data_IF_560623810190
#
_entry.id   IF_560623810190
#
_cell.length_a   1.000
_cell.length_b   1.000
_cell.length_c   1.000
_cell.angle_alpha   90.00
_cell.angle_beta   90.00
_cell.angle_gamma   90.00
#
_symmetry.space_group_name_H-M   'P 1'
#
loop_
_entity.id
_entity.type
_entity.pdbx_description
1 polymer ?
#
# COMPACT_ATOMS: atom_id res chain seq x y z
N UNK A 1 -20.90 5.91 -23.68
CA UNK A 1 -19.94 4.85 -24.06
C UNK A 1 -19.53 4.88 -22.26
N UNK A 2 -19.59 3.89 -21.33
CA UNK A 2 -18.43 3.66 -19.78
C UNK A 2 -17.66 2.89 -20.90
N UNK A 3 -16.15 3.59 -20.44
CA UNK A 3 -15.27 2.47 -21.04
C UNK A 3 -15.12 1.43 -19.80
N UNK A 4 -15.14 0.23 -20.40
CA UNK A 4 -14.98 -1.22 -19.52
C UNK A 4 -13.44 -1.23 -19.25
N UNK A 5 -12.65 -1.39 -17.96
CA UNK A 5 -11.22 -2.02 -18.72
C UNK A 5 -11.73 -3.21 -18.39
N UNK A 6 -10.61 -3.85 -19.37
CA UNK A 6 -9.93 -5.29 -19.51
C UNK A 6 -9.78 -5.62 -18.03
N UNK A 7 -10.96 -7.13 -17.91
CA UNK A 7 -10.50 -7.69 -16.58
C UNK A 7 -9.81 -8.90 -16.81
N UNK A 8 -8.39 -8.98 -16.38
CA UNK A 8 -6.97 -10.00 -16.40
C UNK A 8 -7.19 -10.73 -14.90
N UNK A 9 -7.28 -11.69 -14.91
CA UNK A 9 -6.80 -12.05 -13.71
C UNK A 9 -5.02 -12.33 -13.03
N UNK A 10 -5.28 -11.86 -11.47
CA UNK A 10 -3.38 -11.73 -11.15
C UNK A 10 -3.01 -13.40 -11.18
N UNK A 11 -1.77 -13.52 -11.62
CA UNK A 11 -1.35 -14.57 -10.66
C UNK A 11 -1.27 -15.61 -9.31
N UNK A 12 -1.72 -16.64 -8.68
CA UNK A 12 -1.49 -16.92 -7.60
C UNK A 12 -1.70 -18.51 -7.72
N UNK A 13 -1.45 -18.79 -6.23
CA UNK A 13 -0.96 -20.64 -6.04
C UNK A 13 -2.09 -20.80 -4.97
N UNK A 14 -2.84 -22.25 -5.22
CA UNK A 14 -3.55 -22.59 -4.49
C UNK A 14 -2.91 -24.10 -3.87
N UNK A 15 -2.77 -24.66 -2.40
CA UNK A 15 -2.92 -25.81 -2.22
C UNK A 15 -4.17 -26.57 -1.88
N UNK A 16 -3.82 -28.12 -2.57
CA UNK A 16 -4.77 -28.64 -2.33
C UNK A 16 -4.69 -29.88 -1.21
N UNK A 17 -5.71 -30.20 -0.54
CA UNK A 17 -6.00 -31.27 0.82
C UNK A 17 -6.90 -32.14 0.09
N UNK A 18 -6.70 -33.18 0.58
CA UNK A 18 -7.79 -34.53 0.63
C UNK A 18 -9.12 -33.91 1.05
N UNK A 19 -10.11 -34.20 0.58
CA UNK A 19 -11.33 -33.57 -0.21
C UNK A 19 -11.77 -34.59 1.35
N UNK A 20 -12.64 -33.96 2.16
CA UNK A 20 -13.64 -34.23 2.88
C UNK A 20 -13.99 -36.06 2.28
N UNK A 21 -14.77 -37.08 2.91
CA UNK A 21 -14.96 -37.78 2.36
C UNK A 21 -14.37 -38.94 0.74
N UNK A 22 -13.20 -38.47 0.50
CA UNK A 22 -12.79 -38.87 -0.43
C UNK A 22 -10.94 -39.16 0.07
N UNK A 23 -10.66 -40.27 -1.00
CA UNK A 23 -9.19 -40.55 -0.56
C UNK A 23 -8.32 -39.36 -1.65
N UNK A 24 -7.15 -39.36 -0.82
CA UNK A 24 -5.87 -38.67 -1.46
C UNK A 24 -5.93 -38.56 -2.75
N UNK A 25 -6.11 -40.35 -3.65
CA UNK A 25 -5.69 -40.47 -5.18
C UNK A 25 -7.55 -39.93 -6.08
N UNK A 26 -8.16 -40.13 -4.80
CA UNK A 26 -9.47 -39.25 -5.82
C UNK A 26 -9.89 -37.75 -5.68
N UNK A 27 -9.01 -37.47 -4.75
CA UNK A 27 -8.83 -36.30 -4.34
C UNK A 27 -8.11 -35.37 -5.63
N UNK A 28 -7.22 -35.80 -5.96
CA UNK A 28 -5.76 -35.49 -7.13
C UNK A 28 -6.91 -35.88 -8.64
N UNK A 29 -7.20 -37.03 -8.76
CA UNK A 29 -8.11 -37.87 -9.78
C UNK A 29 -8.96 -36.59 -10.44
N UNK A 30 -10.37 -36.27 -9.49
CA UNK A 30 -10.86 -35.20 -9.50
C UNK A 30 -10.63 -33.77 -10.50
N UNK A 31 -9.08 -33.45 -9.89
CA UNK A 31 -8.34 -32.09 -9.40
C UNK A 31 -8.18 -31.83 -11.05
N UNK A 32 -7.54 -33.12 -11.41
CA UNK A 32 -6.49 -33.49 -12.46
C UNK A 32 -7.29 -33.71 -14.17
N UNK A 33 -8.37 -34.09 -13.61
CA UNK A 33 -9.52 -34.82 -14.84
C UNK A 33 -10.30 -33.27 -15.26
N UNK A 34 -10.26 -32.53 -14.26
CA UNK A 34 -11.09 -31.45 -14.64
C UNK A 34 -9.84 -30.06 -15.09
N UNK A 35 -8.99 -30.18 -14.77
CA UNK A 35 -7.80 -29.40 -15.76
C UNK A 35 -7.48 -29.78 -17.08
N UNK A 36 -7.81 -31.09 -17.22
CA UNK A 36 -7.52 -31.93 -18.82
C UNK A 36 -8.84 -32.16 -19.04
N UNK A 37 -9.67 -31.61 -18.84
CA UNK A 37 -10.87 -31.67 -19.87
C UNK A 37 -10.38 -31.09 -21.28
N UNK A 38 -10.50 -32.14 -22.07
CA UNK A 38 -10.28 -31.48 -23.81
C UNK A 38 -11.34 -30.79 -24.24
N UNK A 39 -12.59 -30.81 -23.90
CA UNK A 39 -13.27 -29.64 -24.54
C UNK A 39 -12.76 -27.82 -24.39
N UNK A 40 -11.80 -27.93 -23.25
CA UNK A 40 -11.20 -26.47 -22.72
C UNK A 40 -9.84 -26.44 -23.32
N UNK A 41 -9.23 -27.25 -23.40
CA UNK A 41 -8.02 -27.34 -23.73
C UNK A 41 -7.03 -27.28 -24.79
N UNK A 42 -6.48 -25.79 -24.82
CA UNK A 42 -5.41 -25.37 -26.03
C UNK A 42 -3.76 -26.42 -26.08
N UNK A 43 -3.20 -26.70 -25.02
CA UNK A 43 -2.03 -27.21 -25.25
C UNK A 43 -1.90 -27.65 -23.37
N UNK A 44 -0.83 -28.74 -23.41
CA UNK A 44 -0.54 -29.19 -22.47
C UNK A 44 0.94 -29.43 -22.79
N UNK A 45 1.73 -29.37 -20.93
CA UNK A 45 2.80 -29.63 -21.68
C UNK A 45 3.35 -30.37 -19.81
N UNK A 46 4.43 -31.20 -19.44
CA UNK A 46 4.60 -31.76 -18.27
C UNK A 46 5.94 -32.23 -17.99
N UNK A 47 6.42 -32.29 -17.04
CA UNK A 47 7.67 -32.41 -16.22
C UNK A 47 7.72 -33.08 -14.64
N UNK A 48 8.73 -34.40 -15.61
CA UNK A 48 8.67 -35.45 -14.65
C UNK A 48 7.51 -35.99 -14.12
N UNK A 49 6.20 -35.96 -14.88
CA UNK A 49 5.31 -36.87 -14.75
C UNK A 49 4.31 -36.54 -15.99
N UNK A 50 4.27 -38.23 -16.25
CA UNK A 50 2.62 -37.90 -17.27
C UNK A 50 1.05 -37.31 -16.87
N UNK A 51 0.52 -36.12 -17.31
CA UNK A 51 -0.14 -35.49 -17.23
C UNK A 51 -1.23 -36.50 -16.69
N UNK A 52 -1.95 -37.57 -17.28
CA UNK A 52 -3.26 -38.32 -17.28
C UNK A 52 -2.48 -39.95 -16.14
N UNK A 53 -1.26 -40.08 -15.63
CA UNK A 53 -0.71 -40.69 -14.46
C UNK A 53 -0.39 -39.92 -13.33
N UNK A 54 -0.78 -38.33 -13.28
CA UNK A 54 0.00 -37.72 -12.56
C UNK A 54 -0.27 -37.74 -10.67
N UNK A 55 -2.21 -38.39 -10.65
CA UNK A 55 -2.21 -38.64 -9.49
C UNK A 55 -1.69 -40.00 -8.77
N UNK A 56 -1.50 -40.58 -9.49
CA UNK A 56 -0.55 -41.80 -8.86
C UNK A 56 0.96 -41.69 -8.67
N UNK A 57 2.08 -41.26 -9.81
CA UNK A 57 2.82 -40.95 -9.75
C UNK A 57 3.33 -39.86 -8.54
N UNK A 58 2.35 -38.56 -8.71
CA UNK A 58 2.34 -37.96 -6.90
C UNK A 58 2.59 -38.63 -5.96
N UNK A 59 1.43 -39.82 -5.59
CA UNK A 59 1.08 -40.41 -4.20
C UNK A 59 2.87 -41.25 -4.17
N UNK A 60 2.77 -41.64 -5.47
CA UNK A 60 4.30 -42.63 -5.49
C UNK A 60 5.56 -41.87 -4.61
N UNK A 61 6.09 -40.43 -5.14
CA UNK A 61 6.83 -39.36 -4.43
C UNK A 61 6.53 -39.34 -2.92
N UNK A 62 5.19 -39.35 -2.79
CA UNK A 62 4.78 -38.61 -1.55
C UNK A 62 5.28 -40.55 -0.54
N UNK A 63 4.77 -41.27 -0.98
CA UNK A 63 4.85 -42.62 -0.60
C UNK A 63 6.32 -43.26 -0.36
N UNK A 64 7.22 -42.97 -0.94
CA UNK A 64 8.30 -43.06 -0.98
C UNK A 64 9.51 -42.14 -0.09
N UNK A 65 8.83 -40.58 0.07
CA UNK A 65 9.50 -39.88 0.86
C UNK A 65 9.49 -40.28 2.58
N UNK A 66 7.91 -40.58 2.37
CA UNK A 66 7.45 -41.25 4.21
C UNK A 66 7.86 -42.24 4.36
N UNK A 67 8.51 -43.27 3.63
CA UNK A 67 9.19 -44.54 3.45
C UNK A 67 10.66 -44.02 4.20
N UNK A 68 11.62 -43.15 3.27
CA UNK A 68 12.71 -42.47 3.65
C UNK A 68 12.87 -42.12 5.36
N UNK A 69 12.00 -41.35 5.09
CA UNK A 69 12.26 -40.08 6.16
C UNK A 69 11.78 -40.42 7.64
N UNK A 70 10.29 -41.35 7.33
CA UNK A 70 9.59 -41.84 8.56
C UNK A 70 8.53 -40.51 9.41
N UNK A 71 8.57 -39.37 8.43
CA UNK A 71 7.53 -38.32 8.37
C UNK A 71 6.52 -38.81 8.28
N UNK A 72 5.65 -39.04 8.50
CA UNK A 72 4.23 -38.82 8.78
C UNK A 72 3.24 -38.15 8.97
N UNK A 73 2.80 -37.46 7.92
CA UNK A 73 1.92 -36.64 7.95
C UNK A 73 0.29 -36.28 8.09
N UNK A 74 -0.46 -35.93 9.09
CA UNK A 74 -1.75 -36.29 9.25
C UNK A 74 -2.52 -34.78 8.79
N UNK A 75 -1.37 -34.11 8.09
CA UNK A 75 -2.51 -32.82 7.50
C UNK A 75 -1.52 -31.95 7.01
N UNK A 76 -1.35 -31.86 5.58
CA UNK A 76 -0.87 -31.15 4.63
C UNK A 76 -1.09 -31.07 3.22
N UNK A 77 -0.65 -29.78 2.23
CA UNK A 77 -1.03 -30.27 1.12
C UNK A 77 -0.59 -31.69 -0.05
N UNK A 78 -1.51 -32.01 -0.82
CA UNK A 78 -1.50 -33.35 -1.55
C UNK A 78 -0.34 -32.44 -2.77
N UNK A 79 -1.11 -31.43 -3.84
CA UNK A 79 -0.73 -30.68 -4.25
C UNK A 79 -0.67 -29.16 -4.46
N UNK A 80 0.11 -28.41 -5.29
CA UNK A 80 -0.83 -27.35 -5.22
C UNK A 80 -1.17 -27.00 -6.71
N UNK A 81 -1.99 -26.05 -7.15
CA UNK A 81 -2.16 -25.41 -8.13
C UNK A 81 -2.13 -23.30 -8.21
N UNK A 82 -1.11 -23.50 -9.67
CA UNK A 82 -1.10 -22.53 -10.29
C UNK A 82 -1.76 -21.46 -11.27
N UNK A 83 -2.57 -20.60 -11.15
CA UNK A 83 -3.28 -20.13 -12.02
C UNK A 83 -2.59 -18.54 -12.72
N UNK A 84 -2.67 -18.54 -14.36
CA UNK A 84 -1.69 -17.58 -14.52
C UNK A 84 -2.23 -17.15 -15.70
N UNK A 85 -2.78 -16.19 -16.23
CA UNK A 85 -3.71 -15.59 -17.30
C UNK A 85 -2.70 -14.23 -17.81
N UNK A 86 -3.32 -14.66 -19.34
CA UNK A 86 -2.93 -13.35 -20.24
C UNK A 86 -3.72 -12.23 -20.60
N UNK A 87 -3.25 -10.88 -21.20
CA UNK A 87 -4.87 -9.75 -21.90
C UNK A 87 -5.37 -11.00 -23.06
N UNK A 88 -6.28 -10.95 -23.68
CA UNK A 88 -7.02 -11.65 -24.73
C UNK A 88 -6.38 -10.78 -25.91
N UNK A 89 -6.11 -11.99 -26.43
CA UNK A 89 -5.72 -11.65 -27.90
C UNK A 89 -4.14 -11.48 -27.64
N UNK A 90 -3.63 -11.20 -26.39
CA UNK A 90 -1.71 -10.96 -26.47
C UNK A 90 -1.65 -12.57 -26.74
N UNK A 91 -1.86 -13.72 -26.62
CA UNK A 91 -0.99 -15.06 -26.62
C UNK A 91 -1.60 -15.87 -27.41
N UNK A 92 -1.48 -16.98 -28.18
CA UNK A 92 -1.38 -18.17 -28.46
C UNK A 92 -1.63 -19.07 -27.10
N UNK A 93 -2.68 -20.30 -26.79
CA UNK A 93 -2.74 -21.40 -26.57
C UNK A 93 -1.47 -21.86 -26.26
N UNK A 94 -0.72 -22.28 -27.28
CA UNK A 94 1.23 -22.94 -27.54
C UNK A 94 2.25 -21.94 -26.65
N UNK A 95 1.94 -20.57 -27.07
CA UNK A 95 2.87 -20.23 -26.63
C UNK A 95 2.66 -19.52 -25.16
N UNK A 96 0.94 -19.89 -24.25
CA UNK A 96 0.86 -19.33 -23.14
C UNK A 96 1.16 -20.61 -22.26
N UNK A 97 1.07 -21.98 -22.92
CA UNK A 97 1.49 -22.95 -22.78
C UNK A 97 3.50 -23.13 -22.24
N UNK A 98 3.86 -22.40 -23.08
CA UNK A 98 5.41 -22.28 -23.23
C UNK A 98 5.33 -21.29 -22.08
N UNK A 99 4.86 -20.26 -21.76
CA UNK A 99 5.44 -19.09 -20.85
C UNK A 99 4.81 -19.83 -19.33
N UNK A 100 3.82 -20.77 -19.67
CA UNK A 100 3.24 -21.48 -18.43
C UNK A 100 4.66 -22.55 -17.72
N UNK A 101 5.25 -22.92 -18.39
CA UNK A 101 5.91 -24.29 -18.24
C UNK A 101 6.85 -23.66 -17.81
N UNK A 102 8.01 -22.35 -18.22
CA UNK A 102 8.64 -21.74 -17.71
C UNK A 102 8.75 -21.02 -16.32
N UNK A 103 7.74 -20.30 -16.51
CA UNK A 103 7.06 -19.93 -15.02
C UNK A 103 7.64 -21.57 -13.88
N UNK A 104 6.73 -22.34 -14.23
CA UNK A 104 6.63 -23.45 -13.52
C UNK A 104 8.48 -24.06 -13.03
N UNK A 105 8.95 -24.26 -14.21
CA UNK A 105 10.50 -24.40 -14.21
C UNK A 105 11.15 -23.63 -12.80
N UNK A 106 11.18 -22.36 -13.61
CA UNK A 106 11.69 -21.52 -12.35
C UNK A 106 11.53 -21.43 -10.66
N UNK A 107 9.73 -21.57 -10.65
CA UNK A 107 9.13 -21.70 -9.79
C UNK A 107 9.86 -22.68 -8.94
N UNK A 108 9.49 -24.29 -9.42
CA UNK A 108 10.06 -25.30 -8.80
C UNK A 108 11.22 -25.19 -8.65
N UNK A 109 12.12 -24.73 -9.47
CA UNK A 109 13.64 -24.66 -9.39
C UNK A 109 14.01 -26.51 -9.81
N UNK A 110 12.89 -26.93 -10.83
CA UNK A 110 13.14 -28.21 -11.41
C UNK A 110 13.25 -29.21 -10.00
N UNK A 111 12.72 -29.35 -9.22
CA UNK A 111 12.50 -30.26 -8.31
C UNK A 111 11.05 -30.77 -7.97
N UNK A 112 9.85 -30.80 -8.63
CA UNK A 112 8.73 -31.33 -8.15
C UNK A 112 8.21 -31.38 -9.93
N UNK A 113 7.71 -32.44 -9.79
CA UNK A 113 7.05 -32.90 -10.96
C UNK A 113 5.81 -31.89 -10.85
N UNK A 114 5.63 -31.90 -12.18
CA UNK A 114 3.99 -30.84 -12.93
C UNK A 114 3.82 -31.20 -13.87
N UNK A 115 2.81 -30.48 -14.47
CA UNK A 115 2.27 -30.26 -15.91
C UNK A 115 0.87 -28.74 -15.74
N UNK A 116 1.60 -28.65 -16.78
CA UNK A 116 0.77 -27.23 -17.55
C UNK A 116 -0.31 -27.46 -18.52
N UNK A 117 -1.75 -27.24 -17.95
CA UNK A 117 -2.83 -27.36 -19.08
C UNK A 117 -3.51 -25.77 -19.17
N UNK A 118 -3.32 -25.87 -20.44
CA UNK A 118 -3.72 -23.87 -21.47
C UNK A 118 -5.10 -24.42 -21.19
N UNK A 119 -6.38 -23.28 -20.84
CA UNK A 119 -7.31 -23.17 -21.47
C UNK A 119 -7.84 -22.16 -22.28
N UNK A 120 -8.53 -22.49 -23.30
CA UNK A 120 -9.33 -21.52 -24.24
C UNK A 120 -10.52 -21.42 -24.18
N UNK A 121 -11.54 -21.94 -23.08
CA UNK A 121 -13.44 -21.61 -22.73
C UNK A 121 -13.48 -20.77 -22.49
N UNK A 122 -12.36 -19.29 -21.72
CA UNK A 122 -13.04 -18.02 -21.11
C UNK A 122 -12.28 -16.96 -22.25
N UNK A 123 -12.70 -15.75 -21.71
CA UNK A 123 -12.79 -14.28 -22.42
C UNK A 123 -11.06 -13.73 -22.54
N UNK A 124 -10.82 -14.74 -21.83
CA UNK A 124 -8.82 -14.99 -21.59
C UNK A 124 -8.29 -16.18 -21.89
N UNK A 125 -7.19 -16.74 -22.55
CA UNK A 125 -6.23 -17.50 -21.98
C UNK A 125 -5.41 -17.93 -20.53
N UNK A 126 -5.95 -18.85 -20.44
CA UNK A 126 -5.10 -19.01 -18.99
C UNK A 126 -4.48 -20.42 -18.61
N UNK A 127 -3.44 -20.66 -18.13
CA UNK A 127 -2.68 -21.88 -17.76
C UNK A 127 -3.46 -22.37 -16.05
N UNK A 128 -3.52 -23.37 -16.06
CA UNK A 128 -3.46 -23.99 -14.91
C UNK A 128 -2.47 -25.16 -14.69
N UNK A 129 -1.64 -24.26 -13.57
CA UNK A 129 -0.36 -25.41 -13.38
C UNK A 129 -0.52 -26.64 -12.45
N UNK A 130 0.58 -27.47 -12.37
CA UNK A 130 -0.25 -28.88 -11.51
C UNK A 130 1.49 -29.11 -10.87
N UNK A 131 1.75 -29.14 -9.42
CA UNK A 131 3.04 -29.58 -9.13
C UNK A 131 2.92 -29.98 -7.68
N UNK A 132 3.73 -31.21 -7.84
CA UNK A 132 3.75 -32.37 -6.32
C UNK A 132 4.08 -31.01 -4.81
N UNK A 133 3.29 -31.42 -3.85
CA UNK A 133 3.67 -30.83 -3.02
C UNK A 133 4.99 -31.59 -2.58
N UNK A 134 5.38 -32.54 -2.40
CA UNK A 134 6.91 -33.14 -2.43
C UNK A 134 7.85 -33.25 -3.77
N UNK A 135 8.78 -32.62 -3.17
CA UNK A 135 10.32 -32.71 -4.25
C UNK A 135 10.32 -34.22 -4.27
N UNK A 136 10.84 -34.13 -5.86
CA UNK A 136 10.62 -35.70 -6.57
C UNK A 136 12.68 -36.38 -5.80
N UNK A 137 12.95 -35.10 -5.66
CA UNK A 137 14.45 -36.12 -4.81
C UNK A 137 14.29 -36.62 -3.62
N UNK A 138 12.64 -36.40 -2.88
CA UNK A 138 12.34 -36.62 -1.53
C UNK A 138 13.04 -36.05 -0.20
N UNK A 139 13.63 -35.20 -0.70
CA UNK A 139 14.50 -33.90 0.29
C UNK A 139 13.52 -33.42 1.14
N UNK A 140 12.74 -32.87 0.48
CA UNK A 140 11.61 -32.17 1.48
C UNK A 140 10.36 -31.52 1.10
N UNK A 141 9.16 -31.13 1.71
CA UNK A 141 8.19 -30.98 0.80
C UNK A 141 8.21 -29.38 0.14
N UNK A 142 6.95 -29.15 -0.12
CA UNK A 142 7.28 -27.66 -0.40
C UNK A 142 6.89 -26.45 0.34
N UNK A 143 7.50 -25.62 0.78
CA UNK A 143 7.38 -24.78 1.64
C UNK A 143 6.62 -23.28 1.36
N UNK A 144 5.18 -23.62 1.03
CA UNK A 144 4.12 -23.02 1.26
C UNK A 144 3.94 -21.55 2.09
N UNK A 145 4.65 -20.05 2.11
CA UNK A 145 4.78 -19.23 3.17
C UNK A 145 3.67 -18.48 3.07
N UNK A 146 3.59 -17.26 3.86
CA UNK A 146 2.58 -16.66 3.79
C UNK A 146 3.50 -15.05 2.97
N UNK A 147 3.55 -14.93 2.18
CA UNK A 147 3.86 -14.23 0.98
C UNK A 147 4.19 -15.30 -0.48
N UNK A 148 4.02 -16.51 -0.77
CA UNK A 148 4.28 -17.05 -1.40
C UNK A 148 3.15 -16.93 -2.87
N UNK A 149 2.42 -16.69 -2.75
CA UNK A 149 1.52 -15.28 -4.18
C UNK A 149 2.29 -14.70 -4.67
N UNK A 150 2.68 -13.70 -3.74
CA UNK A 150 3.50 -12.25 -4.15
C UNK A 150 4.40 -12.79 -4.86
N UNK A 151 5.14 -14.15 -4.45
CA UNK A 151 6.89 -13.81 -4.73
C UNK A 151 6.50 -14.58 -6.09
N UNK A 152 5.44 -15.65 -6.30
CA UNK A 152 5.10 -16.18 -7.52
C UNK A 152 4.70 -14.83 -9.24
N UNK A 153 3.52 -14.32 -8.10
CA UNK A 153 3.15 -13.33 -8.71
C UNK A 153 4.80 -12.08 -9.68
N UNK A 154 5.59 -11.85 -8.86
CA UNK A 154 6.85 -11.46 -9.28
C UNK A 154 7.66 -11.71 -9.80
N UNK A 155 7.53 -13.03 -9.87
CA UNK A 155 8.33 -14.23 -11.06
C UNK A 155 7.44 -14.38 -11.85
N UNK A 156 6.19 -14.37 -12.09
CA UNK A 156 5.31 -14.30 -14.02
C UNK A 156 5.01 -13.23 -14.37
N UNK A 157 5.07 -12.33 -13.74
CA UNK A 157 4.92 -10.64 -14.17
C UNK A 157 6.60 -10.56 -14.73
N UNK A 158 8.11 -11.08 -13.83
CA UNK A 158 8.90 -11.23 -15.19
C UNK A 158 9.16 -11.66 -16.31
N UNK A 159 8.89 -13.25 -16.30
CA UNK A 159 8.71 -14.23 -17.32
C UNK A 159 7.73 -13.38 -18.47
N UNK A 160 6.48 -12.75 -17.90
CA UNK A 160 5.64 -12.01 -19.02
C UNK A 160 6.84 -10.67 -19.73
N UNK A 161 6.90 -10.18 -18.74
CA UNK A 161 8.37 -9.37 -19.20
C UNK A 161 9.55 -9.40 -20.03
N UNK A 162 9.81 -11.00 -19.97
CA UNK A 162 11.23 -11.12 -20.90
C UNK A 162 10.35 -11.51 -22.41
N UNK A 163 9.38 -12.30 -21.88
CA UNK A 163 8.55 -12.63 -23.25
C UNK A 163 7.77 -11.02 -24.25
N UNK A 164 7.86 -10.05 -23.37
CA UNK A 164 7.38 -8.79 -24.27
C UNK A 164 6.21 -8.48 -24.18
N UNK A 165 5.21 -9.07 -23.31
CA UNK A 165 4.17 -8.82 -22.60
C UNK A 165 3.68 -8.17 -21.51
N UNK A 166 1.96 -7.91 -21.45
CA UNK A 166 1.70 -6.69 -20.89
C UNK A 166 2.04 -7.32 -19.02
N UNK A 167 1.88 -6.57 -18.27
CA UNK A 167 1.92 -7.35 -16.89
C UNK A 167 0.62 -6.07 -16.08
N UNK A 168 -0.05 -6.86 -15.00
CA UNK A 168 -0.95 -5.80 -14.06
C UNK A 168 0.13 -4.78 -13.02
N UNK A 169 0.25 -3.58 -14.06
CA UNK A 169 1.32 -2.68 -12.74
C UNK A 169 0.91 -2.55 -11.67
N UNK A 170 -0.99 -1.89 -11.34
CA UNK A 170 -1.28 -1.98 -10.76
C UNK A 170 -2.79 -2.93 -9.84
N UNK A 171 -2.26 -3.80 -9.88
CA UNK A 171 -3.43 -4.71 -9.52
C UNK A 171 -4.25 -4.52 -8.29
N UNK A 172 -5.80 -4.13 -8.58
CA UNK A 172 -6.68 -4.02 -7.90
C UNK A 172 -7.12 -5.56 -7.36
N UNK A 173 -6.26 -5.47 -6.13
CA UNK A 173 -7.34 -6.53 -4.90
C UNK A 173 -8.04 -6.85 -5.02
N UNK A 174 -8.50 -8.70 -5.14
CA UNK A 174 -9.68 -9.07 -5.32
C UNK A 174 -11.01 -8.52 -4.55
N UNK A 175 -10.45 -7.84 -3.68
CA UNK A 175 -11.72 -6.84 -2.74
C UNK A 175 -11.98 -5.44 -3.91
N UNK A 176 -11.50 -4.99 -4.63
CA UNK A 176 -11.97 -3.93 -5.50
C UNK A 176 -12.25 -4.15 -7.20
N UNK A 177 -13.11 -5.59 -7.42
CA UNK A 177 -13.45 -6.16 -8.43
C UNK A 177 -14.40 -7.11 -7.94
N UNK A 178 -15.91 -6.89 -8.56
CA UNK A 178 -16.89 -7.55 -8.89
C UNK A 178 -16.92 -9.27 -8.53
N UNK A 179 -16.62 -9.75 -7.79
CA UNK A 179 -17.40 -10.92 -7.46
C UNK A 179 -17.04 -10.90 -5.76
N UNK A 180 -18.06 -11.26 -5.36
CA UNK A 180 -18.43 -11.07 -3.62
C UNK A 180 -18.67 -12.75 -3.08
N UNK A 181 -17.57 -13.48 -2.34
CA UNK A 181 -17.94 -14.43 -1.33
C UNK A 181 -17.14 -14.94 -0.60
N UNK A 182 -17.75 -15.46 0.98
CA UNK A 182 -16.97 -16.66 1.46
C UNK A 182 -15.63 -16.62 2.09
N UNK A 183 -14.67 -16.30 1.68
CA UNK A 183 -13.58 -16.71 2.04
C UNK A 183 -12.12 -15.57 2.52
N UNK A 184 -12.77 -13.58 2.56
CA UNK A 184 -12.53 -12.74 2.90
C UNK A 184 -11.30 -12.83 4.15
N UNK A 185 -11.61 -13.81 4.67
CA UNK A 185 -10.82 -14.43 6.13
C UNK A 185 -9.49 -14.90 6.28
N UNK A 186 -8.69 -14.50 6.53
CA UNK A 186 -7.48 -14.85 7.01
C UNK A 186 -6.01 -13.68 6.13
N UNK A 187 -5.43 -13.28 6.08
CA UNK A 187 -4.31 -12.80 5.41
C UNK A 187 -3.56 -11.12 5.68
N UNK A 188 -4.90 -10.31 5.53
CA UNK A 188 -4.57 -9.02 6.36
C UNK A 188 -5.47 -9.46 7.61
N UNK A 189 -4.83 -8.29 8.59
CA UNK A 189 -5.53 -8.24 10.00
C UNK A 189 -7.17 -8.85 10.12
N UNK A 190 -7.71 -9.45 10.35
CA UNK A 190 -9.42 -10.01 10.22
C UNK A 190 -10.48 -8.28 10.47
N UNK A 191 -11.71 -8.12 9.64
CA UNK A 191 -11.65 -7.10 9.87
C UNK A 191 -12.37 -7.13 11.37
N UNK A 192 -12.17 -6.17 12.66
CA UNK A 192 -12.58 -6.07 13.99
C UNK A 192 -14.03 -6.79 14.03
N UNK A 193 -13.98 -7.32 15.24
CA UNK A 193 -15.43 -7.83 15.14
C UNK A 193 -16.58 -7.04 15.22
N UNK A 194 -16.54 -5.43 15.11
CA UNK A 194 -16.92 -4.73 14.54
C UNK A 194 -17.55 -4.06 13.35
N UNK A 195 -16.40 -4.37 12.79
CA UNK A 195 -16.44 -4.44 11.09
C UNK A 195 -17.21 -5.52 10.80
N UNK A 196 -17.47 -6.74 11.40
CA UNK A 196 -17.99 -7.76 10.87
C UNK A 196 -19.43 -7.51 11.12
N UNK A 197 -20.10 -7.44 12.05
CA UNK A 197 -21.07 -6.93 12.48
C UNK A 197 -21.88 -5.88 11.89
N UNK A 198 -21.09 -4.85 11.29
CA UNK A 198 -21.49 -3.82 10.67
C UNK A 198 -22.10 -4.15 9.46
N UNK A 199 -21.05 -5.18 8.68
CA UNK A 199 -21.38 -5.81 7.55
C UNK A 199 -22.45 -6.83 7.27
N UNK A 200 -22.76 -7.27 8.63
CA UNK A 200 -24.01 -8.56 8.72
C UNK A 200 -25.09 -7.40 8.73
N UNK A 201 -25.22 -6.76 9.65
CA UNK A 201 -26.72 -5.95 9.55
C UNK A 201 -26.78 -4.96 8.24
N UNK A 202 -26.10 -4.48 7.50
CA UNK A 202 -26.57 -3.93 6.09
C UNK A 202 -26.82 -5.18 5.02
N UNK A 203 -26.21 -6.24 5.24
CA UNK A 203 -27.09 -7.42 4.36
C UNK A 203 -27.99 -7.95 4.95
N UNK A 204 -28.06 -8.25 6.26
CA UNK A 204 -29.35 -8.38 6.55
C UNK A 204 -30.23 -7.56 6.22
N UNK A 205 -30.35 -5.94 6.28
CA UNK A 205 -31.38 -5.06 6.04
C UNK A 205 -31.56 -4.59 4.67
N UNK A 206 -30.45 -4.78 3.48
CA UNK A 206 -30.17 -5.18 2.49
C UNK A 206 -31.63 -6.11 1.61
N UNK A 207 -31.77 -6.86 2.62
CA UNK A 207 -32.89 -8.09 2.37
C UNK A 207 -34.71 -7.61 2.59
N UNK A 208 -34.28 -6.54 3.15
CA UNK A 208 -35.66 -5.83 3.26
C UNK A 208 -36.19 -6.95 4.61
N UNK A 209 -35.75 -7.08 5.35
CA UNK A 209 -36.94 -8.02 6.74
C UNK A 209 -38.37 -7.51 6.80
N UNK A 210 -39.12 -8.13 7.28
CA UNK A 210 -40.75 -7.69 7.26
C UNK A 210 -41.01 -7.39 8.48
N UNK A 211 -40.26 -7.54 9.77
CA UNK A 211 -39.84 -6.56 10.96
C UNK A 211 -38.41 -7.00 11.67
N UNK A 212 -38.52 -6.46 13.10
CA UNK A 212 -37.28 -6.93 13.60
C UNK A 212 -37.14 -8.08 14.08
N UNK A 213 -37.68 -9.07 14.34
CA UNK A 213 -37.23 -10.59 14.88
C UNK A 213 -37.43 -11.62 13.24
N UNK A 214 -37.69 -10.95 11.88
CA UNK A 214 -37.37 -11.40 11.02
C UNK A 214 -35.83 -11.24 10.80
N UNK A 215 -35.44 -9.67 10.93
CA UNK A 215 -33.90 -9.21 11.24
C UNK A 215 -32.94 -9.61 12.15
N UNK A 216 -33.61 -10.34 13.05
CA UNK A 216 -32.80 -10.77 14.12
C UNK A 216 -32.20 -12.65 13.41
N UNK A 217 -33.18 -13.29 12.81
CA UNK A 217 -33.74 -14.13 12.21
C UNK A 217 -32.69 -14.58 11.29
N UNK A 218 -32.07 -13.56 10.02
CA UNK A 218 -31.39 -13.47 9.16
C UNK A 218 -29.85 -13.51 10.07
N UNK A 219 -29.88 -12.55 10.91
CA UNK A 219 -28.22 -12.24 11.09
C UNK A 219 -27.70 -13.55 11.87
N UNK A 220 -28.86 -14.33 12.59
CA UNK A 220 -28.65 -15.65 12.89
C UNK A 220 -27.99 -16.90 11.79
N UNK A 221 -28.92 -16.62 10.60
CA UNK A 221 -28.75 -17.26 9.27
C UNK A 221 -27.51 -17.25 8.57
N UNK A 222 -27.10 -15.70 9.23
CA UNK A 222 -25.68 -15.45 8.40
C UNK A 222 -24.12 -15.57 9.51
N UNK A 223 -24.60 -16.78 10.26
CA UNK A 223 -23.87 -17.22 11.46
C UNK A 223 -23.32 -16.25 12.92
N UNK A 224 -23.90 -15.51 13.17
CA UNK A 224 -24.05 -14.36 14.23
C UNK A 224 -25.15 -15.08 15.06
N UNK A 225 -24.18 -15.71 16.39
CA UNK A 225 -25.31 -16.18 17.44
C UNK A 225 -26.15 -14.88 17.97
N UNK A 226 -27.26 -14.30 18.02
CA UNK A 226 -28.11 -13.39 18.82
C UNK A 226 -28.24 -13.77 20.20
N UNK A 227 -27.41 -12.82 21.22
CA UNK A 227 -27.47 -12.92 22.73
C UNK A 227 -28.24 -12.02 23.52
N UNK A 228 -29.64 -12.13 23.91
CA UNK A 228 -30.22 -11.23 24.85
C UNK A 228 -29.68 -11.56 26.01
N UNK A 229 -29.82 -10.22 26.76
CA UNK A 229 -29.11 -9.98 27.64
C UNK A 229 -30.41 -9.42 28.74
N UNK A 230 -30.26 -8.93 29.86
CA UNK A 230 -31.29 -8.64 30.65
C UNK A 230 -31.82 -7.00 30.35
N UNK A 231 -32.79 -7.02 30.51
CA UNK A 231 -33.11 -5.37 29.85
C UNK A 231 -33.44 -5.01 28.73
N UNK A 232 -33.55 -6.55 27.22
CA UNK A 232 -33.67 -6.24 26.37
C UNK A 232 -32.44 -5.98 25.30
N UNK A 233 -31.44 -6.04 25.83
CA UNK A 233 -30.07 -5.99 25.36
C UNK A 233 -29.67 -6.71 23.99
N UNK A 234 -29.54 -6.15 23.02
CA UNK A 234 -29.49 -7.23 21.96
C UNK A 234 -27.79 -7.06 21.64
N UNK A 235 -27.16 -8.30 21.68
CA UNK A 235 -25.46 -8.42 20.94
C UNK A 235 -25.56 -9.78 20.20
N UNK A 236 -24.00 -9.57 19.41
CA UNK A 236 -24.64 -10.78 17.86
C UNK A 236 -22.67 -10.74 18.48
N UNK A 237 -22.73 -12.29 18.26
CA UNK A 237 -21.16 -12.89 18.21
C UNK A 237 -20.95 -13.59 17.78
N UNK A 238 -20.19 -13.07 16.68
CA UNK A 238 -19.51 -13.24 15.83
C UNK A 238 -18.81 -14.83 15.75
N UNK A 239 -18.83 -15.87 14.53
CA UNK A 239 -18.15 -16.98 14.70
C UNK A 239 -16.76 -16.59 14.88
N UNK A 240 -15.99 -17.64 15.48
CA UNK A 240 -14.91 -17.59 16.17
C UNK A 240 -14.31 -16.39 17.39
N UNK A 241 -15.32 -15.96 17.94
CA UNK A 241 -15.02 -14.83 18.47
C UNK A 241 -15.67 -15.44 20.58
N UNK A 242 -14.93 -15.18 21.82
CA UNK A 242 -15.95 -15.24 22.35
C UNK A 242 -16.43 -14.29 23.30
N UNK A 243 -16.13 -12.98 23.06
CA UNK A 243 -17.08 -11.71 23.18
C UNK A 243 -18.20 -11.38 22.38
N UNK A 244 -19.37 -11.03 22.40
CA UNK A 244 -20.44 -10.56 21.52
C UNK A 244 -20.18 -9.24 21.40
N UNK A 245 -20.60 -8.85 20.40
CA UNK A 245 -20.48 -7.00 19.55
C UNK A 245 -21.97 -6.64 20.33
N UNK A 246 -22.14 -5.82 21.53
CA UNK A 246 -23.53 -5.37 21.32
C UNK A 246 -23.93 -3.87 20.15
N UNK A 247 -25.53 -4.84 20.19
CA UNK A 247 -25.88 -3.68 19.15
C UNK A 247 -26.41 -2.39 20.12
N UNK A 248 -25.59 -1.10 19.16
CA UNK A 248 -25.78 0.55 19.74
C UNK A 248 -25.12 0.94 18.88
N UNK A 249 -25.31 2.55 18.64
CA UNK A 249 -24.20 3.68 18.21
C UNK A 249 -22.77 3.65 18.49
N UNK A 250 -23.04 3.85 19.84
CA UNK A 250 -21.64 3.98 20.53
C UNK A 250 -20.67 2.80 20.26
N UNK A 251 -21.15 1.17 20.16
CA UNK A 251 -20.21 0.39 19.80
C UNK A 251 -20.02 0.44 17.90
N UNK A 252 -21.01 0.24 17.04
CA UNK A 252 -21.08 0.10 16.02
C UNK A 252 -21.53 1.39 14.75
N UNK A 253 -21.29 2.53 15.45
CA UNK A 253 -21.28 3.86 14.32
C UNK A 253 -22.98 4.30 14.48
N UNK A 254 -23.29 5.18 13.98
CA UNK A 254 -24.35 5.92 14.12
C UNK A 254 -25.12 5.27 12.79
N UNK A 255 -26.58 4.82 13.13
CA UNK A 255 -27.16 4.62 12.34
C UNK A 255 -27.45 2.86 12.50
N UNK A 256 -26.84 2.16 13.48
CA UNK A 256 -26.14 0.76 13.72
C UNK A 256 -26.97 0.30 14.95
N UNK A 257 -28.26 1.27 15.90
CA UNK A 257 -28.60 1.06 17.30
C UNK A 257 -30.06 0.27 16.86
N UNK A 258 -30.67 -0.52 17.41
CA UNK A 258 -31.80 -1.29 17.45
C UNK A 258 -32.89 -0.15 16.89
N UNK A 259 -33.40 0.42 17.34
CA UNK A 259 -34.17 1.84 16.92
C UNK A 259 -33.89 2.49 15.51
N UNK A 260 -32.86 2.42 15.10
CA UNK A 260 -32.50 3.02 13.91
C UNK A 260 -32.42 2.05 12.58
N UNK A 261 -32.37 0.88 12.96
CA UNK A 261 -32.40 -0.56 12.56
C UNK A 261 -34.04 -0.43 12.42
N UNK A 262 -34.69 -0.32 13.27
CA UNK A 262 -35.94 -0.70 12.84
C UNK A 262 -36.78 0.17 12.52
N UNK A 263 -36.79 1.68 12.55
CA UNK A 263 -36.35 2.57 11.24
C UNK A 263 -36.34 2.40 9.95
N UNK A 264 -35.32 1.97 9.44
CA UNK A 264 -34.98 1.87 8.40
C UNK A 264 -35.30 1.00 7.60
N UNK A 265 -35.87 -0.69 8.95
CA UNK A 265 -36.73 -1.60 8.12
C UNK A 265 -38.63 -0.84 7.63
N UNK A 266 -38.87 -0.20 8.40
CA UNK A 266 -40.23 0.52 7.83
C UNK A 266 -39.89 1.62 7.12
N UNK A 267 -38.57 1.82 6.54
CA UNK A 267 -38.69 2.77 5.65
C UNK A 267 -38.86 4.22 5.62
N UNK A 268 -38.91 4.77 6.96
CA UNK A 268 -38.43 6.08 7.23
C UNK A 268 -36.83 6.23 7.49
N UNK A 269 -36.36 5.88 7.30
CA UNK A 269 -34.50 5.96 6.73
C UNK A 269 -33.68 5.28 5.78
N UNK A 270 -32.96 5.59 5.50
CA UNK A 270 -31.96 4.98 4.25
C UNK A 270 -30.68 3.66 5.21
N UNK A 271 -30.08 3.29 4.56
CA UNK A 271 -29.43 2.27 5.40
C UNK A 271 -28.13 2.93 5.41
N UNK A 272 -27.31 2.51 6.86
CA UNK A 272 -26.33 3.27 7.06
C UNK A 272 -25.41 2.89 6.33
N UNK A 273 -24.24 4.13 6.54
CA UNK A 273 -22.60 4.30 6.00
C UNK A 273 -22.14 3.71 6.61
N UNK A 274 -21.03 2.70 6.11
CA UNK A 274 -19.64 2.02 6.92
C UNK A 274 -18.44 3.36 6.43
N UNK A 275 -17.83 3.75 7.99
CA UNK A 275 -16.98 4.24 8.31
C UNK A 275 -15.64 4.07 7.53
N UNK A 276 -14.81 4.66 7.07
CA UNK A 276 -13.39 4.53 6.49
C UNK A 276 -12.95 4.17 7.27
N UNK A 277 -11.68 3.05 6.68
CA UNK A 277 -10.26 2.60 7.58
C UNK A 277 -9.18 3.41 7.05
N UNK A 278 -8.16 3.72 7.85
CA UNK A 278 -6.98 4.53 7.56
C UNK A 278 -5.84 3.58 7.24
N UNK A 279 -5.12 3.45 6.39
CA UNK A 279 -3.62 3.03 6.06
C UNK A 279 -2.71 3.11 7.39
N UNK A 280 -1.59 2.23 7.13
CA UNK A 280 -0.44 2.49 8.36
C UNK A 280 0.93 2.67 7.09
N UNK A 281 1.74 3.45 7.83
CA UNK A 281 2.81 3.71 6.59
C UNK A 281 3.95 2.72 6.99
N UNK A 282 5.06 3.01 6.61
CA UNK A 282 6.57 2.61 6.30
C UNK A 282 6.99 2.73 8.46
N UNK A 283 7.72 1.79 8.98
CA UNK A 283 8.43 1.57 10.06
C UNK A 283 9.33 2.93 10.04
N UNK A 284 9.09 4.00 10.61
CA UNK A 284 10.16 5.39 10.70
C UNK A 284 10.43 5.16 12.17
N UNK A 285 12.12 5.05 12.16
CA UNK A 285 12.47 4.96 13.44
C UNK A 285 12.59 6.83 13.78
N UNK A 286 11.81 6.78 15.12
CA UNK A 286 11.51 7.84 16.31
C UNK A 286 12.21 7.39 17.30
N UNK A 287 12.25 9.17 17.76
CA UNK A 287 13.14 9.28 19.52
C UNK A 287 11.94 8.29 20.28
N UNK A 288 13.32 7.35 20.93
CA UNK A 288 12.39 6.36 22.21
C UNK A 288 12.03 7.59 23.33
N UNK A 289 11.18 7.19 23.71
CA UNK A 289 10.10 7.84 25.19
C UNK A 289 11.02 7.69 26.35
N UNK A 290 11.53 9.26 26.85
CA UNK A 290 11.98 9.14 28.42
C UNK A 290 10.65 8.80 29.39
N UNK A 291 10.64 7.68 29.62
CA UNK A 291 9.82 7.02 30.63
C UNK A 291 9.30 7.13 31.99
N UNK A 292 10.85 7.57 32.49
CA UNK A 292 10.64 8.45 33.92
C UNK A 292 10.47 9.77 34.42
N UNK A 293 11.02 10.46 33.13
CA UNK A 293 9.96 12.16 32.69
C UNK A 293 8.58 11.82 32.64
N UNK A 294 7.89 11.14 32.01
CA UNK A 294 6.43 11.13 31.40
C UNK A 294 5.73 10.64 32.63
N UNK A 295 6.48 9.35 33.43
CA UNK A 295 5.82 9.27 34.71
C UNK A 295 5.75 10.48 36.00
N UNK A 296 6.98 11.03 35.49
CA UNK A 296 7.12 12.30 36.61
C UNK A 296 5.98 13.04 36.27
N UNK A 297 5.45 13.36 35.02
CA UNK A 297 4.54 14.24 34.76
C UNK A 297 2.95 13.79 35.37
N UNK A 298 2.93 12.71 35.52
CA UNK A 298 1.50 12.06 35.73
C UNK A 298 0.89 11.20 35.03
N UNK A 299 1.84 10.49 34.33
CA UNK A 299 1.42 9.11 33.37
C UNK A 299 1.06 7.97 34.39
N UNK A 300 0.26 7.25 33.76
CA UNK A 300 -0.35 5.71 34.87
C UNK A 300 0.57 4.88 34.14
N UNK A 301 0.70 3.71 35.02
CA UNK A 301 1.26 2.39 34.48
C UNK A 301 0.83 1.43 33.41
N UNK A 302 -0.33 2.37 32.85
CA UNK A 302 -0.49 1.67 31.40
C UNK A 302 0.51 2.22 30.41
N UNK A 303 0.35 3.54 30.69
CA UNK A 303 1.35 4.38 30.03
C UNK A 303 3.06 3.72 29.44
N UNK A 304 3.50 3.71 30.85
CA UNK A 304 4.98 2.83 31.34
C UNK A 304 4.74 1.86 30.32
N UNK A 305 4.02 0.72 30.79
CA UNK A 305 3.79 -0.31 29.89
C UNK A 305 3.90 -0.27 28.21
N UNK A 306 2.97 0.33 27.29
CA UNK A 306 3.14 1.17 26.41
C UNK A 306 4.94 1.92 25.61
N UNK A 307 5.27 2.18 26.75
CA UNK A 307 6.06 3.35 26.24
C UNK A 307 7.88 2.46 26.64
N UNK A 308 7.47 1.32 27.07
CA UNK A 308 8.47 0.18 27.06
C UNK A 308 8.64 -0.77 25.44
N UNK A 309 7.39 -1.25 25.58
CA UNK A 309 7.10 -1.71 24.21
C UNK A 309 7.30 -0.76 22.39
N UNK A 310 6.88 0.20 22.89
CA UNK A 310 7.32 1.34 21.90
C UNK A 310 9.04 1.50 21.82
N UNK A 311 9.66 1.91 23.07
CA UNK A 311 11.05 1.92 23.25
C UNK A 311 11.82 0.67 22.32
N UNK A 312 11.43 -0.49 22.53
CA UNK A 312 12.01 -1.95 22.29
C UNK A 312 11.93 -1.73 20.71
N UNK A 313 11.10 -1.25 20.29
CA UNK A 313 10.60 -1.38 18.98
C UNK A 313 11.62 -0.54 18.19
N UNK A 314 11.81 1.03 18.61
CA UNK A 314 12.85 1.64 18.41
C UNK A 314 13.74 1.50 18.39
N UNK A 315 14.48 0.93 19.26
CA UNK A 315 15.67 0.59 19.65
C UNK A 315 16.30 -0.76 18.34
N UNK A 316 15.04 -1.60 18.46
CA UNK A 316 15.29 -2.99 17.29
C UNK A 316 15.91 -2.17 15.78
N UNK A 317 14.69 -0.94 15.96
CA UNK A 317 14.75 -0.29 14.17
C UNK A 317 16.35 0.40 13.95
N UNK A 318 16.78 0.81 15.24
CA UNK A 318 17.94 1.23 15.36
C UNK A 318 19.46 0.48 15.04
N UNK A 319 19.06 -0.67 15.47
CA UNK A 319 20.34 -1.45 15.69
C UNK A 319 20.14 -2.24 14.76
N UNK A 320 19.03 -2.60 13.56
CA UNK A 320 18.66 -2.91 11.58
C UNK A 320 19.38 -1.77 11.36
N UNK A 321 19.05 -0.74 11.46
CA UNK A 321 19.81 0.23 10.62
C UNK A 321 21.54 0.52 10.43
N UNK A 322 21.95 0.26 12.21
CA UNK A 322 23.04 0.00 12.07
C UNK A 322 24.04 -0.59 11.06
N UNK A 323 23.14 -2.52 11.32
CA UNK A 323 24.04 -3.33 10.61
C UNK A 323 23.95 -3.52 9.09
N UNK A 324 22.41 -2.77 8.44
CA UNK A 324 22.50 -2.44 7.09
C UNK A 324 23.07 -1.38 6.51
N UNK A 325 24.19 -0.93 7.39
CA UNK A 325 24.73 0.96 6.88
C UNK A 325 26.48 0.61 7.26
N UNK A 326 26.46 -0.80 7.74
CA UNK A 326 27.93 -1.04 8.50
C UNK A 326 28.70 0.06 9.66
N UNK A 327 27.35 0.36 10.10
CA UNK A 327 28.41 1.92 11.00
C UNK A 327 28.48 0.61 12.61
N UNK A 328 29.55 0.21 12.78
CA UNK A 328 30.30 -0.70 13.88
C UNK A 328 30.89 -0.07 14.91
N UNK A 329 30.78 1.42 14.56
CA UNK A 329 31.45 2.13 16.02
C UNK A 329 30.46 3.49 16.01
N UNK A 330 30.46 4.23 16.93
CA UNK A 330 29.94 5.58 17.51
C UNK A 330 30.03 6.41 16.91
N UNK A 331 32.10 7.03 16.55
CA UNK A 331 32.11 7.66 15.64
C UNK A 331 31.88 7.89 14.57
N UNK A 332 31.82 6.66 13.63
CA UNK A 332 31.24 6.34 12.24
C UNK A 332 29.56 6.69 12.44
N UNK A 333 28.49 6.62 13.06
CA UNK A 333 27.85 6.76 13.30
C UNK A 333 27.57 8.48 13.50
N UNK A 334 28.23 9.28 14.35
CA UNK A 334 28.29 10.70 14.65
C UNK A 334 28.33 11.39 13.23
N UNK A 335 29.31 10.80 12.81
CA UNK A 335 30.16 11.61 11.05
C UNK A 335 29.24 11.34 10.09
N UNK A 336 28.28 10.36 9.83
CA UNK A 336 27.04 10.13 9.01
C UNK A 336 26.16 10.86 9.64
N UNK A 337 25.69 11.18 10.73
CA UNK A 337 24.65 12.13 11.04
C UNK A 337 25.01 13.90 10.99
N UNK A 338 26.45 13.47 11.15
CA UNK A 338 27.04 15.55 11.39
C UNK A 338 26.82 15.46 9.37
N UNK A 339 27.02 14.67 8.81
CA UNK A 339 27.36 14.82 6.97
C UNK A 339 25.79 14.63 6.91
N UNK A 340 24.89 13.96 7.40
CA UNK A 340 23.44 14.13 6.84
C UNK A 340 22.69 15.44 7.36
N UNK A 341 23.25 16.05 8.62
CA UNK A 341 22.43 17.31 8.61
C UNK A 341 23.09 18.30 7.84
N UNK A 342 24.13 18.13 7.61
CA UNK A 342 25.03 19.41 6.55
C UNK A 342 24.54 19.58 5.38
N UNK A 343 24.15 18.50 5.12
CA UNK A 343 23.59 18.16 3.80
C UNK A 343 22.29 18.63 3.65
N UNK A 344 21.32 18.25 4.82
CA UNK A 344 20.23 18.95 4.59
C UNK A 344 20.37 21.02 4.67
N UNK A 345 20.88 20.92 5.45
CA UNK A 345 21.08 22.54 5.73
C UNK A 345 21.57 23.33 4.56
N UNK A 346 22.71 22.53 3.65
CA UNK A 346 22.99 23.35 2.04
C UNK A 346 21.94 23.20 1.28
N UNK A 347 20.86 21.74 1.63
CA UNK A 347 19.93 22.00 -0.01
C UNK A 347 18.64 22.77 0.64
N UNK A 348 18.87 23.23 1.91
CA UNK A 348 17.78 24.01 2.69
C UNK A 348 18.27 25.68 2.10
N UNK A 349 19.60 25.83 1.96
CA UNK A 349 19.75 27.28 1.62
C UNK A 349 19.90 27.32 0.13
N UNK A 350 19.97 26.12 -0.42
CA UNK A 350 20.15 26.58 -1.69
C UNK A 350 18.84 26.31 -2.82
N UNK A 351 18.21 26.21 -2.03
CA UNK A 351 16.20 25.89 -2.30
C UNK A 351 16.11 27.12 -1.66
N UNK A 352 16.42 27.54 -0.95
CA UNK A 352 15.81 29.44 -0.40
C UNK A 352 16.41 30.44 -1.17
N UNK A 353 17.48 30.11 -1.39
CA UNK A 353 18.43 31.00 -2.79
C UNK A 353 17.82 31.01 -3.79
N UNK A 354 17.62 30.02 -4.55
CA UNK A 354 16.72 29.72 -5.50
C UNK A 354 14.96 30.50 -6.09
N UNK A 355 14.40 30.14 -4.77
CA UNK A 355 13.47 30.84 -4.99
C UNK A 355 13.33 32.12 -4.41
N UNK A 356 13.98 33.03 -3.70
CA UNK A 356 14.09 34.04 -3.55
C UNK A 356 14.44 35.00 -5.12
N UNK A 357 15.41 33.80 -5.70
CA UNK A 357 15.83 34.52 -7.42
C UNK A 357 14.77 34.20 -8.05
N UNK A 358 13.83 33.10 -7.82
CA UNK A 358 12.82 33.03 -8.90
C UNK A 358 11.71 34.07 -8.61
N UNK A 359 11.35 34.07 -7.52
CA UNK A 359 10.18 35.67 -6.74
C UNK A 359 10.61 36.95 -7.19
N UNK A 360 11.93 37.14 -7.46
CA UNK A 360 12.37 38.66 -7.39
C UNK A 360 13.05 38.46 -9.26
N UNK A 361 13.11 37.58 -9.89
CA UNK A 361 12.81 37.32 -11.52
C UNK A 361 11.14 37.62 -11.62
N UNK A 362 10.53 36.86 -11.31
CA UNK A 362 9.04 36.72 -11.61
C UNK A 362 8.21 38.38 -11.14
N UNK A 363 8.36 39.10 -10.16
CA UNK A 363 8.11 40.38 -10.17
C UNK A 363 9.06 41.51 -10.90
N UNK A 364 10.02 41.16 -11.02
CA UNK A 364 10.64 41.94 -12.04
C UNK A 364 10.07 42.05 -13.75
N UNK A 365 9.69 40.52 -14.11
CA UNK A 365 8.83 40.50 -15.29
C UNK A 365 7.85 41.09 -14.97
N UNK A 366 7.08 41.09 -13.74
CA UNK A 366 5.59 41.80 -13.77
C UNK A 366 5.37 43.30 -13.73
N UNK A 367 6.84 43.67 -13.24
CA UNK A 367 6.23 45.04 -13.07
C UNK A 367 6.99 45.37 -14.35
N UNK A 368 8.16 44.82 -15.39
CA UNK A 368 8.13 45.33 -16.79
C UNK A 368 7.36 45.53 -17.38
N UNK A 369 6.17 44.21 -17.19
CA UNK A 369 4.88 44.20 -18.46
C UNK A 369 4.40 45.44 -17.82
N UNK A 370 3.89 45.68 -16.56
CA UNK A 370 2.73 46.65 -16.40
C UNK A 370 3.78 48.32 -16.57
N UNK A 371 4.86 48.62 -16.46
CA UNK A 371 5.30 49.75 -16.67
C UNK A 371 5.53 49.71 -18.27
N UNK A 372 5.86 49.03 -19.30
CA UNK A 372 5.70 48.71 -20.32
C UNK A 372 3.58 49.39 -20.87
N UNK A 373 2.98 48.55 -20.72
CA UNK A 373 1.59 48.85 -20.97
C UNK A 373 1.08 50.21 -20.04
N UNK A 374 1.72 50.87 -18.95
CA UNK A 374 1.07 52.18 -18.36
C UNK A 374 1.85 53.04 -18.52
N UNK A 375 3.43 52.91 -19.78
CA UNK A 375 3.82 54.19 -20.07
C UNK A 375 3.51 55.07 -20.83
N UNK A 376 2.66 54.72 -22.21
CA UNK A 376 1.79 55.61 -22.99
C UNK A 376 0.92 56.43 -22.31
N UNK A 377 0.15 56.07 -20.74
CA UNK A 377 -0.46 56.46 -20.30
C UNK A 377 0.02 57.93 -19.29
N UNK A 378 1.34 57.33 -18.59
CA UNK A 378 2.20 58.54 -17.92
C UNK A 378 2.47 59.21 -18.90
N UNK A 379 3.11 58.96 -21.00
CA UNK A 379 3.34 59.66 -21.72
C UNK A 379 2.36 61.33 -22.16
N UNK A 380 1.10 60.58 -22.30
CA UNK A 380 0.11 61.40 -22.32
C UNK A 380 -0.28 62.36 -20.87
N UNK A 381 -0.27 61.46 -20.05
CA UNK A 381 -0.22 62.89 -18.68
C UNK A 381 1.10 63.86 -18.32
N UNK A 382 1.85 63.56 -19.01
CA UNK A 382 2.91 64.40 -19.49
C UNK A 382 2.32 65.73 -20.57
N UNK A 383 2.41 65.03 -21.70
CA UNK A 383 1.92 65.68 -22.87
C UNK A 383 0.52 66.96 -22.20
N UNK A 384 -0.54 66.22 -21.52
CA UNK A 384 -1.49 67.19 -20.77
C UNK A 384 -1.27 67.65 -19.91
N UNK A 385 0.30 67.84 -19.57
CA UNK A 385 0.76 68.97 -18.47
C UNK A 385 0.42 68.91 -17.15
N UNK A 386 0.35 67.75 -16.85
CA UNK A 386 -0.12 67.02 -15.29
C UNK A 386 -1.79 67.35 -14.54
N UNK A 387 -2.31 67.57 -16.18
CA UNK A 387 -4.06 67.97 -15.29
C UNK A 387 -4.67 67.42 -14.49
N UNK A 388 -5.25 67.79 -13.92
CA UNK A 388 -6.12 66.92 -12.55
C UNK A 388 -7.38 66.20 -13.34
N UNK A 389 -8.07 67.07 -14.72
CA UNK A 389 -9.21 66.21 -15.35
C UNK A 389 -8.14 64.84 -15.77
N UNK A 390 -6.88 64.84 -16.64
CA UNK A 390 -6.27 63.50 -16.99
C UNK A 390 -6.26 62.31 -15.59
N UNK A 391 -5.42 63.14 -14.58
CA UNK A 391 -5.20 62.41 -13.32
C UNK A 391 -6.82 61.49 -13.04
N UNK A 392 -7.84 62.28 -12.76
CA UNK A 392 -8.68 61.40 -12.26
C UNK A 392 -9.43 60.54 -13.68
N UNK A 393 -9.36 60.48 -14.81
CA UNK A 393 -9.70 59.85 -15.66
C UNK A 393 -9.26 57.76 -15.97
N UNK A 394 -7.39 58.98 -15.04
CA UNK A 394 -5.99 57.31 -15.66
C UNK A 394 -5.57 56.86 -14.30
N UNK A 395 -6.27 57.46 -13.29
CA UNK A 395 -5.36 56.96 -12.19
C UNK A 395 -5.17 55.91 -11.18
N UNK A 396 -5.75 55.14 -11.86
CA UNK A 396 -5.46 53.80 -11.75
C UNK A 396 -3.91 52.97 -12.63
N UNK A 397 -3.87 53.57 -13.49
CA UNK A 397 -2.73 53.30 -14.74
C UNK A 397 -1.70 54.22 -14.25
N UNK A 398 -1.92 55.47 -13.73
CA UNK A 398 -0.88 56.21 -13.38
C UNK A 398 -0.35 55.68 -11.54
N UNK A 399 -1.38 55.46 -11.06
CA UNK A 399 -0.62 54.58 -9.63
C UNK A 399 -0.05 52.97 -9.71
N UNK A 400 -0.54 51.92 -10.88
CA UNK A 400 0.11 51.09 -11.23
C UNK A 400 1.40 51.19 -12.09
N UNK A 401 1.70 52.31 -13.17
CA UNK A 401 3.02 53.08 -13.50
C UNK A 401 3.94 53.34 -12.41
N UNK A 402 3.50 53.70 -11.36
CA UNK A 402 4.34 54.29 -10.07
C UNK A 402 5.13 53.11 -9.53
N UNK A 403 4.06 52.31 -9.26
CA UNK A 403 4.42 50.96 -7.82
C UNK A 403 4.95 50.41 -9.14
N UNK A 404 4.98 49.65 -10.33
CA UNK A 404 6.21 49.53 -11.31
C UNK A 404 7.47 49.69 -11.25
N UNK A 405 7.25 51.08 -11.57
CA UNK A 405 8.52 51.58 -11.30
C UNK A 405 9.87 51.71 -10.66
N UNK A 406 8.85 52.00 -9.00
CA UNK A 406 9.80 51.91 -7.84
C UNK A 406 9.94 50.34 -7.83
N UNK A 407 8.99 49.02 -8.03
CA UNK A 407 9.36 47.79 -7.49
C UNK A 407 11.08 47.65 -8.46
N UNK A 408 11.11 47.82 -9.88
CA UNK A 408 11.86 48.03 -10.46
C UNK A 408 13.02 48.30 -10.27
N UNK A 409 12.89 49.48 -9.40
CA UNK A 409 14.17 50.06 -8.97
C UNK A 409 14.80 49.22 -7.72
N UNK A 410 13.66 48.86 -7.01
CA UNK A 410 14.00 48.03 -5.73
C UNK A 410 14.60 47.04 -6.01
N UNK A 411 14.11 45.76 -6.81
CA UNK A 411 15.17 45.08 -7.20
C UNK A 411 16.05 45.14 -8.19
N UNK A 412 16.11 45.72 -9.01
CA UNK A 412 17.80 46.44 -9.79
C UNK A 412 18.91 46.88 -8.90
N UNK A 413 18.56 47.91 -8.01
CA UNK A 413 19.67 48.09 -7.06
C UNK A 413 20.22 49.33 -7.64
N UNK A 414 20.19 50.13 -9.10
CA UNK A 414 20.49 50.61 -9.89
C UNK A 414 20.91 49.83 -11.24
N UNK A 415 21.36 48.56 -11.15
CA UNK A 415 21.70 47.88 -12.14
C UNK A 415 20.93 48.12 -13.55
N UNK A 416 20.87 47.87 -14.70
CA UNK A 416 20.73 48.10 -16.36
C UNK A 416 19.37 46.51 -16.28
N UNK A 417 18.46 47.06 -16.70
CA UNK A 417 17.08 45.89 -17.07
C UNK A 417 17.56 45.22 -17.74
N UNK A 418 17.80 43.71 -17.89
CA UNK A 418 17.55 43.07 -18.69
C UNK A 418 16.34 42.97 -19.66
N UNK A 419 16.61 42.32 -21.13
CA UNK A 419 16.01 42.07 -22.15
C UNK A 419 14.74 40.97 -21.22
N UNK A 420 13.33 41.11 -21.98
CA UNK A 420 12.19 40.39 -21.66
C UNK A 420 12.92 38.87 -21.78
N UNK A 421 13.06 38.40 -22.76
CA UNK A 421 13.95 36.75 -23.24
C UNK A 421 14.71 36.53 -22.49
N UNK A 422 15.40 37.29 -21.85
CA UNK A 422 16.36 36.43 -20.82
C UNK A 422 16.14 36.44 -19.57
N UNK A 423 14.95 37.40 -19.07
CA UNK A 423 13.98 37.03 -17.85
C UNK A 423 13.36 35.80 -17.33
N UNK A 424 12.69 35.42 -18.84
CA UNK A 424 11.85 34.44 -19.25
C UNK A 424 12.65 32.90 -19.13
N UNK A 425 14.02 33.17 -19.75
CA UNK A 425 14.64 32.26 -19.78
C UNK A 425 15.58 31.60 -18.38
N UNK A 426 16.14 33.08 -17.50
CA UNK A 426 16.44 32.55 -16.19
C UNK A 426 15.05 31.96 -15.49
N UNK A 427 13.64 32.36 -15.26
CA UNK A 427 12.86 32.20 -14.66
C UNK A 427 12.36 30.70 -15.18
N UNK A 428 12.58 29.88 -16.58
CA UNK A 428 12.61 28.47 -16.54
C UNK A 428 13.93 27.54 -16.25
N UNK A 429 15.14 28.04 -16.11
CA UNK A 429 16.12 27.46 -15.87
C UNK A 429 15.65 27.85 -13.83
N UNK A 430 15.64 28.64 -13.27
CA UNK A 430 15.08 28.74 -12.09
C UNK A 430 14.13 27.48 -11.25
N UNK A 431 13.15 27.65 -11.88
CA UNK A 431 11.67 26.79 -11.67
C UNK A 431 12.07 25.62 -11.69
N UNK A 432 13.14 24.77 -13.04
CA UNK A 432 14.07 23.44 -13.16
C UNK A 432 14.31 22.94 -12.12
N UNK A 433 15.68 23.81 -11.80
CA UNK A 433 16.19 23.92 -10.88
C UNK A 433 15.59 23.73 -9.56
N UNK A 434 14.60 24.34 -8.77
CA UNK A 434 13.45 24.75 -7.66
C UNK A 434 13.33 23.23 -7.84
N UNK A 435 12.64 22.65 -8.92
CA UNK A 435 11.95 21.54 -8.72
C UNK A 435 12.67 20.26 -8.13
N UNK A 436 14.01 20.10 -8.92
CA UNK A 436 14.88 19.09 -8.88
C UNK A 436 15.63 19.33 -7.19
N UNK A 437 15.75 19.99 -6.98
CA UNK A 437 16.38 20.75 -5.27
C UNK A 437 15.10 20.38 -4.34
N UNK A 438 13.65 20.73 -4.72
CA UNK A 438 12.85 20.25 -3.80
C UNK A 438 12.52 18.66 -3.55
N UNK A 439 13.02 17.49 -4.59
CA UNK A 439 13.01 16.15 -4.72
C UNK A 439 14.10 15.74 -3.63
N UNK A 440 15.16 16.26 -4.55
CA UNK A 440 16.28 15.81 -3.14
C UNK A 440 16.12 16.44 -1.65
N UNK A 441 15.61 17.83 -1.69
CA UNK A 441 15.88 18.56 -0.29
C UNK A 441 14.40 17.63 0.71
N UNK A 442 13.33 16.88 -0.03
CA UNK A 442 12.86 16.06 0.86
C UNK A 442 13.25 14.49 1.11
N UNK A 443 14.01 14.20 0.69
CA UNK A 443 15.12 12.90 0.69
C UNK A 443 16.12 13.05 1.60
N UNK A 444 16.91 14.66 1.23
CA UNK A 444 17.44 14.51 2.36
C UNK A 444 17.22 14.77 3.77
N UNK A 445 15.84 15.42 3.89
CA UNK A 445 15.17 15.90 5.62
C UNK A 445 14.87 14.50 5.79
N UNK A 446 14.60 13.37 5.34
CA UNK A 446 13.79 12.56 5.59
C UNK A 446 15.22 11.35 6.47
N UNK A 447 16.22 11.82 5.40
CA UNK A 447 17.67 10.90 5.87
C UNK A 447 18.24 11.55 7.12
N UNK A 448 18.21 12.95 7.34
CA UNK A 448 18.81 13.33 8.50
C UNK A 448 17.88 13.44 9.55
N UNK A 449 16.14 13.57 9.20
CA UNK A 449 15.68 12.86 10.98
C UNK A 449 15.66 11.34 11.20
N UNK A 450 16.35 10.64 9.90
CA UNK A 450 15.96 8.77 10.52
C UNK A 450 17.54 9.26 11.10
N UNK A 451 18.43 9.57 10.60
CA UNK A 451 20.05 9.64 10.98
C UNK A 451 19.98 10.07 12.79
N UNK A 452 19.32 11.29 12.74
CA UNK A 452 19.35 11.90 14.04
C UNK A 452 18.87 11.19 15.60
N UNK A 453 17.21 10.34 14.76
CA UNK A 453 16.41 9.78 15.71
C UNK A 453 17.47 8.06 16.35
N UNK A 454 18.21 7.93 14.61
CA UNK A 454 19.03 6.61 15.10
C UNK A 454 19.86 7.12 16.38
N UNK A 455 20.93 8.01 16.14
CA UNK A 455 22.43 8.68 17.16
C UNK A 455 21.81 8.98 18.40
N UNK A 456 20.14 9.63 18.78
CA UNK A 456 20.14 9.65 19.52
C UNK A 456 19.51 8.90 20.58
N UNK A 457 18.88 7.37 19.45
CA UNK A 457 18.32 6.41 20.35
C UNK A 457 19.62 5.42 20.88
N UNK A 458 20.57 5.66 19.88
CA UNK A 458 21.60 4.94 20.60
C UNK A 458 22.27 5.59 21.50
N UNK A 459 22.76 6.68 21.29
CA UNK A 459 23.06 7.46 22.88
C UNK A 459 22.49 7.02 23.62
N UNK A 460 21.19 6.58 23.94
CA UNK A 460 20.39 6.26 25.26
C UNK A 460 20.95 4.73 25.55
N UNK A 461 20.98 4.12 24.42
CA UNK A 461 20.99 2.85 24.97
C UNK A 461 22.59 2.63 25.51
N UNK A 462 23.44 3.58 24.97
CA UNK A 462 24.78 3.72 25.45
C UNK A 462 25.17 4.46 26.79
N UNK A 463 23.70 5.15 27.52
CA UNK A 463 23.76 6.22 28.76
C UNK A 463 24.67 7.67 27.92
N UNK A 464 24.78 7.59 27.54
CA UNK A 464 25.72 8.92 26.62
C UNK A 464 24.62 10.28 26.96
N UNK A 465 23.83 10.18 27.06
CA UNK A 465 22.25 11.34 26.97
C UNK A 465 22.40 11.54 28.87
N UNK A 466 22.11 10.79 29.64
CA UNK A 466 21.86 11.01 31.15
C UNK A 466 23.26 11.40 31.81
N UNK A 467 24.34 11.08 31.08
CA UNK A 467 25.62 12.17 31.46
C UNK A 467 25.81 13.17 31.31
N UNK A 468 24.74 13.82 30.38
CA UNK A 468 25.13 15.14 29.58
C UNK A 468 23.88 16.25 29.73
N UNK A 469 22.52 15.47 30.62
CA UNK A 469 21.55 15.83 31.23
C UNK A 469 22.00 16.01 33.08
N UNK A 470 22.80 15.38 33.67
CA UNK A 470 23.54 15.51 34.91
C UNK A 470 24.35 16.43 34.52
N UNK A 471 25.42 16.85 34.23
CA UNK A 471 26.31 17.68 34.14
C UNK A 471 25.77 19.44 33.51
N UNK A 472 24.10 18.95 32.96
CA UNK A 472 24.00 20.92 33.03
C UNK A 472 22.69 20.97 34.62
N UNK A 473 22.45 19.95 35.00
CA UNK A 473 21.77 20.27 36.06
C UNK A 473 22.29 20.16 37.29
N UNK A 474 23.90 20.24 37.41
CA UNK A 474 25.50 20.93 38.21
C UNK A 474 26.02 21.80 38.36
N UNK A 475 25.10 22.88 37.19
CA UNK A 475 25.75 24.11 37.02
C UNK A 475 24.12 25.13 37.09
#
# INVERSE_FOLDING_TARGET
>A
MPEGGIFTATTYIRPYKTAAGKSAIQTMEDRFTYGLNPEKLGAVSSYLCDPNTAPAEFLLVKSQYLAETGRAVSCGALFFQIRQAFLPGEVTAEEANRIGYETAMRWTKGKYQFFVCTHTDKAHIHNHIYFNATAFDRSRKFHNFIGSSFALRRLSDRVCIEHELSVIQNPRQHSKGRFLHYGQWIGEKPPSAKQRVRLAILAALEKKPTDFADFLRLMEESGFAVKQGRGGVISFLAPGQEKPTRLRASTLGAGFDPEDIKAVIAGERPLPELPEETTVPPRRVNLIIDIQERMAQGKGPAYERWAKVYNLKQMAAALQYLQEHHLTDYAALTARTEAAVDHFHKLSDELRTTEEALSKTSELMAATVDYAKTRPVFDGYKAARYSKKYLAQHEAELATYRAAKDTMNTILNGAKLPKIEALKKSRRKLAGQKKELYAEYRDAQRQMREAVAIKANIEHLLGITDARENKAQER
#
